data_IF_142526173867
#
_entry.id   IF_142526173867
#
_cell.length_a   1.000
_cell.length_b   1.000
_cell.length_c   1.000
_cell.angle_alpha   90.00
_cell.angle_beta   90.00
_cell.angle_gamma   90.00
#
_symmetry.space_group_name_H-M   'P 1'
#
loop_
_entity.id
_entity.type
_entity.pdbx_description
1 polymer ?
#
# COMPACT_ATOMS: atom_id res chain seq x y z
N UNK A 1 -9.51 6.36 11.35
CA UNK A 1 -8.36 5.22 10.27
C UNK A 1 -8.44 5.53 9.12
N UNK A 2 -7.55 5.34 8.31
CA UNK A 2 -7.62 5.99 6.28
C UNK A 2 -6.75 4.73 6.08
N UNK A 3 -7.39 4.42 4.90
CA UNK A 3 -7.10 3.19 4.16
C UNK A 3 -6.84 3.74 2.55
N UNK A 4 -5.85 3.51 2.42
CA UNK A 4 -5.14 4.42 0.52
C UNK A 4 -4.81 2.54 -0.20
N UNK A 5 -5.53 2.57 -1.26
CA UNK A 5 -5.77 1.46 -2.05
C UNK A 5 -5.60 1.85 -3.66
N UNK A 6 -4.21 1.25 -4.27
CA UNK A 6 -3.52 1.29 -5.65
C UNK A 6 -4.44 0.12 -6.10
N UNK A 7 -5.04 0.69 -6.85
CA UNK A 7 -5.86 -0.73 -8.35
C UNK A 7 -4.57 -0.74 -9.42
N UNK A 8 -4.09 -2.18 -9.87
CA UNK A 8 -3.82 -2.50 -11.22
C UNK A 8 -3.95 -3.54 -11.73
N UNK A 9 -4.33 -3.42 -13.33
CA UNK A 9 -4.97 -4.84 -14.00
C UNK A 9 -3.62 -5.06 -14.65
N UNK A 10 -2.84 -5.63 -13.87
CA UNK A 10 -1.40 -6.23 -13.99
C UNK A 10 -0.67 -6.41 -13.13
N UNK A 11 0.48 -7.62 -13.36
CA UNK A 11 1.91 -7.54 -12.10
C UNK A 11 1.86 -6.13 -11.45
N UNK A 12 2.71 -6.45 -10.33
CA UNK A 12 2.98 -5.62 -9.19
C UNK A 12 4.01 -5.43 -10.05
N UNK A 13 4.56 -4.26 -9.95
CA UNK A 13 5.72 -3.38 -10.37
C UNK A 13 6.24 -2.64 -8.91
N UNK A 14 7.45 -2.83 -9.05
CA UNK A 14 7.85 -1.42 -7.85
C UNK A 14 7.45 -0.11 -7.30
N UNK A 15 7.60 0.36 -9.09
CA UNK A 15 6.56 2.12 -9.13
C UNK A 15 5.29 2.23 -8.44
N UNK A 16 4.25 0.79 -8.03
CA UNK A 16 3.54 1.05 -7.35
C UNK A 16 3.19 1.41 -5.94
N UNK A 17 4.50 0.90 -5.20
CA UNK A 17 5.04 1.00 -4.15
C UNK A 17 5.39 2.86 -3.77
N UNK A 18 5.85 2.98 -4.65
CA UNK A 18 6.69 4.13 -4.78
C UNK A 18 5.38 5.49 -4.77
N UNK A 19 4.33 5.23 -5.93
CA UNK A 19 2.65 6.02 -5.43
C UNK A 19 2.27 5.91 -4.29
N UNK A 20 2.00 4.72 -3.70
CA UNK A 20 1.21 4.12 -2.66
C UNK A 20 1.72 5.17 -1.68
N UNK A 21 3.31 4.74 -1.47
CA UNK A 21 4.13 5.69 -0.11
C UNK A 21 3.85 7.09 -0.44
N UNK A 22 3.99 7.82 -1.54
CA UNK A 22 3.80 9.13 -1.71
C UNK A 22 1.85 9.66 -1.08
N UNK A 23 1.25 9.27 -1.56
CA UNK A 23 -0.21 9.05 -0.81
C UNK A 23 0.01 8.77 0.46
N UNK A 24 0.50 7.85 1.22
CA UNK A 24 0.55 7.31 3.04
C UNK A 24 0.87 8.80 3.03
N UNK A 25 2.06 9.58 2.96
CA UNK A 25 2.89 10.58 3.31
C UNK A 25 2.03 11.77 3.07
N UNK A 26 1.53 11.69 1.73
CA UNK A 26 0.57 12.98 2.19
C UNK A 26 -0.95 13.16 3.11
N UNK A 27 -1.45 11.61 3.09
CA UNK A 27 -2.39 11.64 4.15
C UNK A 27 -2.08 12.50 5.59
N UNK A 28 -0.73 11.87 5.97
CA UNK A 28 0.34 12.01 7.18
C UNK A 28 0.04 13.27 7.47
N UNK A 29 0.30 14.39 6.37
CA UNK A 29 0.41 15.56 6.44
C UNK A 29 -0.81 16.70 6.31
N UNK A 30 -1.67 15.93 5.49
CA UNK A 30 -2.62 17.17 5.46
C UNK A 30 -3.81 16.38 5.93
N UNK A 31 -3.93 15.18 6.01
CA UNK A 31 -5.43 14.82 6.79
C UNK A 31 -5.44 14.09 8.04
N UNK A 32 -4.40 13.37 8.12
CA UNK A 32 -4.10 13.06 10.04
C UNK A 32 -4.39 13.83 10.96
N UNK A 33 -4.99 14.03 12.01
CA UNK A 33 -4.87 14.45 13.55
C UNK A 33 -3.80 13.51 13.96
N UNK A 34 -2.63 13.94 15.44
CA UNK A 34 -2.05 12.94 15.87
C UNK A 34 -2.62 11.83 16.40
N UNK A 35 -4.23 12.00 16.88
CA UNK A 35 -4.98 10.83 17.79
C UNK A 35 -5.67 10.16 16.98
N UNK A 36 -5.26 9.96 15.46
CA UNK A 36 -5.72 9.02 14.28
C UNK A 36 -4.54 8.34 14.45
N UNK A 37 -5.08 6.66 14.30
CA UNK A 37 -4.18 5.48 13.84
C UNK A 37 -3.41 5.59 12.49
N UNK A 38 -2.79 5.16 12.18
CA UNK A 38 -1.81 4.79 11.15
C UNK A 38 -2.68 4.16 9.80
N UNK A 39 -2.25 5.21 8.53
CA UNK A 39 -2.77 4.99 7.50
C UNK A 39 -2.39 3.83 7.32
N UNK A 40 -3.28 2.76 6.51
CA UNK A 40 -2.51 1.74 6.00
C UNK A 40 -2.69 2.16 4.33
N UNK A 41 -1.73 1.20 3.82
CA UNK A 41 -1.47 1.06 2.26
C UNK A 41 -1.77 -0.13 1.77
N UNK A 42 -2.20 -0.65 0.09
CA UNK A 42 -2.76 -1.77 0.06
C UNK A 42 -2.44 -1.74 -1.66
N UNK A 43 -1.38 -2.27 -2.33
CA UNK A 43 -2.10 -2.69 -3.81
C UNK A 43 -2.41 -4.09 -4.09
N UNK A 44 -3.56 -3.58 -5.04
CA UNK A 44 -4.03 -4.77 -5.80
C UNK A 44 -4.02 -4.68 -7.06
N UNK A 45 -3.20 -5.90 -7.71
CA UNK A 45 -2.84 -6.28 -8.53
C UNK A 45 -3.35 -7.79 -8.84
N UNK A 46 -3.69 -7.42 -10.02
CA UNK A 46 -4.72 -8.84 -10.81
C UNK A 46 -3.64 -9.74 -11.12
N UNK A 47 -3.43 -11.03 -10.83
CA UNK A 47 -2.40 -12.04 -11.52
C UNK A 47 -3.57 -12.97 -11.81
N UNK A 48 -2.99 -14.11 -12.56
CA UNK A 48 -3.82 -14.59 -13.64
C UNK A 48 -4.21 -16.14 -13.20
N UNK A 49 -3.91 -16.10 -11.78
CA UNK A 49 -4.21 -17.33 -10.67
C UNK A 49 -4.57 -16.57 -9.58
N UNK A 50 -5.00 -15.40 -9.04
CA UNK A 50 -5.14 -14.71 -7.38
C UNK A 50 -5.21 -13.57 -7.53
N UNK A 51 -5.81 -12.56 -6.28
CA UNK A 51 -5.91 -11.75 -5.52
C UNK A 51 -4.30 -11.40 -5.00
N UNK A 52 -3.13 -11.21 -5.52
CA UNK A 52 -2.01 -10.73 -4.66
C UNK A 52 -1.94 -9.90 -3.87
N UNK A 53 -1.87 -9.70 -2.92
CA UNK A 53 -1.90 -9.23 -1.94
C UNK A 53 -0.67 -8.53 -1.20
N UNK A 54 0.27 -7.04 -1.63
CA UNK A 54 1.03 -6.64 -1.00
C UNK A 54 1.16 -5.47 0.00
N UNK A 55 1.24 -5.78 1.38
CA UNK A 55 1.02 -4.99 2.35
C UNK A 55 2.20 -4.20 2.79
N UNK A 56 2.59 -3.00 2.38
CA UNK A 56 3.32 -1.71 2.86
C UNK A 56 3.36 -1.35 4.16
N UNK A 57 3.88 -1.97 5.06
CA UNK A 57 3.71 -1.34 6.87
C UNK A 57 5.35 -0.19 6.33
N UNK A 58 4.78 0.51 7.47
CA UNK A 58 5.23 2.06 7.85
C UNK A 58 7.41 1.63 7.87
N UNK A 59 7.62 2.87 7.03
CA UNK A 59 8.97 2.19 7.08
C UNK A 59 9.24 1.32 6.01
N UNK A 60 10.16 1.43 5.18
CA UNK A 60 11.02 0.45 3.89
C UNK A 60 11.83 0.16 4.81
N UNK A 61 11.68 -0.77 6.03
CA UNK A 61 12.21 -2.07 5.95
C UNK A 61 12.00 -3.13 5.64
N UNK A 62 12.59 -3.77 3.87
CA UNK A 62 12.34 -5.17 3.36
C UNK A 62 12.26 -6.01 4.17
N UNK A 63 11.05 -6.32 4.37
CA UNK A 63 10.37 -7.49 4.18
C UNK A 63 9.39 -8.19 3.03
N UNK A 64 9.66 -8.37 2.19
CA UNK A 64 8.76 -8.85 0.68
C UNK A 64 7.91 -10.29 1.11
N UNK A 65 7.15 -9.76 2.27
CA UNK A 65 5.55 -10.93 2.52
C UNK A 65 4.77 -10.92 1.21
N UNK A 66 5.09 -11.26 0.37
CA UNK A 66 3.57 -11.75 -0.40
C UNK A 66 2.37 -12.76 0.54
N UNK A 67 1.22 -12.15 0.55
CA UNK A 67 0.46 -13.09 1.31
C UNK A 67 -0.86 -13.58 0.07
N UNK A 68 -0.82 -14.41 -0.32
CA UNK A 68 -1.60 -15.00 -1.85
C UNK A 68 -2.94 -15.55 -0.94
N UNK A 69 -4.33 -14.88 -0.35
CA UNK A 69 -5.25 -15.10 -0.59
C UNK A 69 -6.08 -16.17 -1.39
#
# INVERSE_FOLDING_TARGET
MYVVIELKTGKFKPEYAGKLNFYLNLMERTIKDNSDNPTIGLILCEEKQGITVEYAIEGIQKTNRSITI
#
